data_IF_105942241965
#
_entry.id   IF_105942241965
#
_cell.length_a   1.000
_cell.length_b   1.000
_cell.length_c   1.000
_cell.angle_alpha   90.00
_cell.angle_beta   90.00
_cell.angle_gamma   90.00
#
_symmetry.space_group_name_H-M   'P 1'
#
loop_
_entity.id
_entity.type
_entity.pdbx_description
1 polymer ?
#
# COMPACT_ATOMS: atom_id res chain seq x y z
N UNK A 1 18.50 -17.88 22.93
CA UNK A 1 19.66 -17.11 23.13
C UNK A 1 18.72 -15.57 23.09
N UNK A 2 18.87 -15.02 24.48
CA UNK A 2 17.85 -13.74 24.43
C UNK A 2 18.33 -12.77 23.82
N UNK A 3 17.85 -12.16 22.94
CA UNK A 3 18.48 -10.71 22.05
C UNK A 3 18.43 -9.44 23.14
N UNK A 4 19.65 -8.67 22.97
CA UNK A 4 19.56 -7.26 23.85
C UNK A 4 18.66 -6.58 23.62
N UNK A 5 18.22 -5.77 24.73
CA UNK A 5 16.96 -4.49 24.20
C UNK A 5 17.87 -3.96 23.47
N UNK A 6 17.18 -3.52 22.58
CA UNK A 6 17.41 -2.04 21.39
C UNK A 6 17.66 -1.26 22.01
N UNK A 7 18.37 -0.08 22.61
CA UNK A 7 18.91 1.26 22.31
C UNK A 7 17.48 2.21 21.83
N UNK A 8 17.68 3.01 22.45
CA UNK A 8 16.04 4.22 22.33
C UNK A 8 16.71 4.98 20.86
N UNK A 9 18.00 5.34 20.27
CA UNK A 9 18.46 6.04 19.13
C UNK A 9 18.52 4.72 18.11
N UNK A 10 18.24 3.58 18.27
CA UNK A 10 18.12 2.31 17.36
C UNK A 10 16.83 1.93 17.14
N UNK A 11 15.87 2.14 17.83
CA UNK A 11 14.18 2.36 17.70
C UNK A 11 13.76 3.50 16.48
N UNK A 12 14.43 4.41 17.15
CA UNK A 12 14.02 5.77 16.50
C UNK A 12 14.41 5.64 15.18
N UNK A 13 15.85 4.66 14.61
CA UNK A 13 16.47 4.93 13.43
C UNK A 13 15.25 3.86 12.46
N UNK A 14 15.01 2.36 13.30
CA UNK A 14 14.56 1.63 12.32
C UNK A 14 12.77 2.41 12.35
N UNK A 15 12.38 3.09 13.27
CA UNK A 15 10.91 3.95 12.86
C UNK A 15 11.05 4.45 11.42
N UNK A 16 11.86 5.19 11.50
CA UNK A 16 12.34 5.82 9.97
C UNK A 16 11.98 5.14 9.24
N UNK A 17 13.07 3.72 9.17
CA UNK A 17 13.06 2.78 7.92
C UNK A 17 11.51 2.25 7.70
N UNK A 18 10.48 2.20 8.45
CA UNK A 18 9.59 1.47 8.29
C UNK A 18 8.76 2.32 7.69
N UNK A 19 8.71 3.78 7.93
CA UNK A 19 7.88 4.86 7.58
C UNK A 19 8.16 4.66 5.92
N UNK A 20 9.59 4.84 5.51
CA UNK A 20 10.01 4.89 4.31
C UNK A 20 9.47 3.84 3.39
N UNK A 21 9.60 2.09 3.89
CA UNK A 21 9.03 1.29 3.32
C UNK A 21 7.72 1.12 3.10
N UNK A 22 7.10 1.72 4.14
CA UNK A 22 5.21 1.92 4.09
C UNK A 22 4.95 3.11 3.01
N UNK A 23 5.66 3.62 2.73
CA UNK A 23 5.84 4.72 1.84
C UNK A 23 5.70 4.32 0.42
N UNK A 24 6.60 3.72 -0.12
CA UNK A 24 7.31 3.23 -0.98
C UNK A 24 6.58 1.83 -1.33
N UNK A 25 5.68 1.06 0.09
CA UNK A 25 4.40 0.15 -0.49
C UNK A 25 3.15 0.99 -1.47
N UNK A 26 2.83 2.31 -0.54
CA UNK A 26 1.67 3.25 -0.82
C UNK A 26 2.29 2.84 -2.43
N UNK A 27 3.40 3.83 -2.74
CA UNK A 27 3.91 3.80 -3.89
C UNK A 27 3.16 2.97 -5.27
N UNK A 28 3.99 1.72 -4.80
CA UNK A 28 3.93 0.94 -5.24
C UNK A 28 2.57 0.21 -6.28
N UNK A 29 1.17 0.51 -4.61
CA UNK A 29 -0.28 0.67 -4.94
C UNK A 29 -0.37 0.99 -5.57
N UNK A 30 -0.35 2.31 -5.82
CA UNK A 30 -0.22 3.14 -6.61
C UNK A 30 -0.62 3.05 -7.89
N UNK A 31 0.82 3.10 -8.39
CA UNK A 31 1.43 2.68 -9.74
C UNK A 31 0.52 1.04 -10.38
N UNK A 32 0.79 0.11 -9.31
CA UNK A 32 -0.49 -0.71 -10.12
C UNK A 32 -1.91 -0.52 -10.42
N UNK A 33 -2.67 0.21 -9.60
CA UNK A 33 -4.09 0.74 -9.80
C UNK A 33 -3.70 1.97 -11.23
N UNK A 34 -2.18 2.33 -11.96
CA UNK A 34 -3.13 3.21 -12.88
C UNK A 34 -2.59 1.96 -14.01
N UNK A 35 -1.50 1.32 -13.46
CA UNK A 35 -1.59 0.28 -14.70
C UNK A 35 -3.14 -0.28 -15.44
N UNK A 36 -3.81 -0.84 -14.20
CA UNK A 36 -5.01 -1.49 -14.47
C UNK A 36 -5.84 -0.34 -14.63
N UNK A 37 -6.18 0.70 -14.58
CA UNK A 37 -6.61 2.12 -14.99
C UNK A 37 -6.37 1.94 -16.44
N UNK A 38 -5.01 1.89 -16.76
CA UNK A 38 -4.62 1.75 -18.60
C UNK A 38 -4.84 0.81 -19.31
N UNK A 39 -4.97 -0.31 -18.53
CA UNK A 39 -5.29 -1.56 -19.42
C UNK A 39 -6.74 -1.21 -19.67
N UNK A 40 -7.78 -1.05 -18.61
CA UNK A 40 -9.40 -0.82 -18.53
C UNK A 40 -9.76 -0.40 -20.18
N UNK A 41 -8.56 1.01 -19.90
CA UNK A 41 -9.11 2.11 -21.16
C UNK A 41 -8.75 1.48 -22.39
N UNK A 42 -7.63 0.82 -22.64
CA UNK A 42 -7.40 0.09 -24.03
C UNK A 42 -8.59 -1.18 -24.02
N UNK A 43 -8.72 -1.98 -23.14
CA UNK A 43 -10.32 -2.82 -23.83
C UNK A 43 -11.29 -2.49 -23.76
N UNK A 44 -11.45 -1.09 -23.61
CA UNK A 44 -12.85 -0.01 -23.71
C UNK A 44 -12.46 0.09 -25.52
N UNK A 45 -11.43 0.60 -25.24
CA UNK A 45 -10.98 1.11 -27.23
C UNK A 45 -10.83 0.08 -27.60
N UNK A 46 -10.26 -1.26 -27.31
CA UNK A 46 -10.69 -2.48 -28.36
C UNK A 46 -12.11 -2.83 -28.26
N UNK A 47 -13.02 -2.61 -27.83
CA UNK A 47 -14.77 -2.99 -27.53
C UNK A 47 -14.43 -4.45 -27.16
N UNK A 48 -13.60 -4.51 -26.10
CA UNK A 48 -13.24 -5.79 -25.55
C UNK A 48 -14.65 -5.86 -24.23
N UNK A 49 -14.81 -4.71 -23.61
CA UNK A 49 -15.69 -4.50 -22.90
C UNK A 49 -16.28 -3.19 -22.56
N UNK A 50 -18.01 -3.07 -22.18
CA UNK A 50 -18.58 -1.96 -22.27
C UNK A 50 -17.89 -0.82 -21.46
N UNK A 51 -18.79 0.27 -21.46
CA UNK A 51 -18.22 1.44 -20.55
C UNK A 51 -19.49 1.02 -19.28
N UNK A 52 -20.02 0.10 -19.00
CA UNK A 52 -20.75 0.24 -17.69
C UNK A 52 -19.31 -1.01 -17.54
N UNK A 53 -19.25 -2.12 -17.75
CA UNK A 53 -18.13 -2.96 -16.85
C UNK A 53 -16.80 -2.06 -16.71
N UNK A 54 -16.33 -0.81 -17.42
CA UNK A 54 -15.06 -0.13 -17.36
C UNK A 54 -15.42 0.56 -16.13
N UNK A 55 -16.66 1.02 -15.98
CA UNK A 55 -16.65 1.94 -14.88
C UNK A 55 -16.95 1.43 -13.73
N UNK A 56 -17.66 -0.30 -13.60
CA UNK A 56 -17.36 -1.14 -12.70
C UNK A 56 -15.83 -1.53 -12.29
N UNK A 57 -15.19 -1.58 -12.97
CA UNK A 57 -13.55 -1.78 -12.95
C UNK A 57 -12.85 -1.14 -12.40
N UNK A 58 -13.17 0.31 -12.64
CA UNK A 58 -12.82 1.62 -11.84
C UNK A 58 -12.75 1.74 -10.49
N UNK A 59 -14.13 1.54 -10.39
CA UNK A 59 -14.42 1.48 -9.24
C UNK A 59 -14.03 0.19 -7.75
N UNK A 60 -14.12 -0.58 -8.37
CA UNK A 60 -13.30 -2.29 -7.96
C UNK A 60 -11.91 -2.22 -7.61
N UNK A 61 -11.19 -1.65 -8.39
CA UNK A 61 -10.06 -1.41 -8.65
C UNK A 61 -9.65 0.10 -7.16
N UNK A 62 -10.38 0.70 -7.15
CA UNK A 62 -10.24 1.73 -6.58
C UNK A 62 -10.38 1.85 -4.99
N UNK A 63 -11.92 0.88 -4.73
CA UNK A 63 -11.79 0.00 -3.34
C UNK A 63 -10.59 -0.79 -2.85
N UNK A 64 -10.20 -1.45 -3.84
CA UNK A 64 -9.13 -2.85 -3.55
C UNK A 64 -7.49 -2.03 -3.56
N UNK A 65 -7.55 -0.94 -4.17
CA UNK A 65 -6.57 0.10 -3.35
C UNK A 65 -6.49 0.38 -2.28
N UNK A 66 -7.67 1.05 -2.10
CA UNK A 66 -7.80 2.02 -0.22
C UNK A 66 -7.92 1.19 0.58
N UNK A 67 -8.43 -0.16 0.26
CA UNK A 67 -8.59 -1.61 1.30
C UNK A 67 -6.93 -1.99 1.70
N UNK A 68 -5.95 -1.50 0.34
CA UNK A 68 -4.61 -2.13 0.84
C UNK A 68 -3.76 -1.12 1.31
N UNK A 69 -3.91 0.20 1.23
CA UNK A 69 -3.65 1.10 1.64
C UNK A 69 -3.45 1.62 3.20
N UNK A 70 -5.31 1.57 3.98
CA UNK A 70 -5.24 1.30 4.81
C UNK A 70 -4.37 0.05 5.56
N UNK A 71 -4.58 -1.43 4.96
CA UNK A 71 -3.85 -2.29 6.03
C UNK A 71 -2.35 -2.13 5.68
N UNK A 72 -1.79 -0.98 5.20
CA UNK A 72 -0.24 -0.65 5.13
C UNK A 72 -0.29 0.42 6.16
N UNK A 73 -0.88 0.91 6.10
CA UNK A 73 -1.01 2.23 7.36
C UNK A 73 -1.12 1.83 8.92
N UNK A 74 -2.18 0.77 8.36
CA UNK A 74 -2.62 -0.04 9.94
C UNK A 74 -1.33 -0.70 10.12
N UNK A 75 -0.37 -1.71 8.95
CA UNK A 75 0.63 -2.78 10.26
C UNK A 75 1.96 -1.34 10.50
N UNK A 76 1.76 0.09 9.54
CA UNK A 76 2.57 0.96 10.25
C UNK A 76 2.46 1.39 11.32
N UNK A 77 1.65 1.33 11.98
CA UNK A 77 1.23 2.09 13.07
C UNK A 77 1.19 1.32 14.30
N UNK A 78 0.77 -0.51 13.93
CA UNK A 78 1.25 -1.48 14.57
C UNK A 78 2.88 -1.59 14.69
N UNK A 79 3.76 -1.58 13.90
CA UNK A 79 5.04 -1.91 14.06
C UNK A 79 6.34 -0.66 14.66
N UNK A 80 5.33 0.77 14.38
CA UNK A 80 5.93 1.94 15.32
C UNK A 80 5.46 1.65 16.63
N UNK A 81 4.33 1.07 17.10
CA UNK A 81 4.10 0.95 18.36
C UNK A 81 4.86 -0.29 18.91
N UNK A 82 5.17 -1.06 18.43
CA UNK A 82 5.58 -2.23 18.59
C UNK A 82 7.26 -1.97 18.94
N UNK A 83 8.03 -0.76 18.17
CA UNK A 83 9.10 -0.62 17.91
C UNK A 83 9.33 0.75 19.33
N UNK A 84 8.29 1.30 19.43
CA UNK A 84 8.44 2.36 20.98
C UNK A 84 8.26 1.67 22.34
N UNK A 85 7.32 0.70 22.45
CA UNK A 85 7.36 -0.11 23.90
C UNK A 85 8.13 -1.02 24.13
N UNK A 86 8.32 -0.47 25.17
CA UNK A 86 9.11 -1.67 26.20
C UNK A 86 8.83 -2.60 26.65
#
# INVERSE_FOLDING_TARGET
IPLPPLTEERRRELVRVVKDEAEQAKVAIRNIRRDANSDFKELLKEKEISEDESRKAEDNIQKITDDHVKSVDDKLNEKENALLEI
#
